data_IF_629558257544
#
_entry.id   IF_629558257544
#
_cell.length_a   1.000
_cell.length_b   1.000
_cell.length_c   1.000
_cell.angle_alpha   90.00
_cell.angle_beta   90.00
_cell.angle_gamma   90.00
#
_symmetry.space_group_name_H-M   'P 1'
#
loop_
_entity.id
_entity.type
_entity.pdbx_description
1 polymer ?
#
# COMPACT_ATOMS: atom_id res chain seq x y z
N UNK A 1 -11.24 -0.04 9.85
CA UNK A 1 -11.31 0.71 11.09
C UNK A 1 -12.10 2.10 10.82
N UNK A 2 -13.66 1.60 11.23
CA UNK A 2 -14.79 2.69 11.32
C UNK A 2 -14.65 3.18 12.44
N UNK A 3 -14.02 3.04 13.77
CA UNK A 3 -13.55 4.21 14.93
C UNK A 3 -12.47 4.94 15.07
N UNK A 4 -11.85 5.55 13.98
CA UNK A 4 -10.82 6.08 13.87
C UNK A 4 -10.89 7.43 13.59
N UNK A 5 -11.76 8.21 14.53
CA UNK A 5 -12.13 9.35 14.81
C UNK A 5 -10.71 10.55 14.50
N UNK A 6 -10.63 10.34 13.01
CA UNK A 6 -9.20 11.35 12.58
C UNK A 6 -9.45 12.50 13.07
N UNK A 7 -8.58 13.42 13.41
CA UNK A 7 -8.74 15.00 13.91
C UNK A 7 -8.28 15.38 12.53
N UNK A 8 -9.44 17.08 12.83
CA UNK A 8 -9.37 17.57 11.56
C UNK A 8 -8.25 17.80 10.42
N UNK A 9 -6.90 18.22 11.56
CA UNK A 9 -5.65 18.03 10.30
C UNK A 9 -5.30 16.82 9.58
N UNK A 10 -5.93 15.58 10.02
CA UNK A 10 -5.35 14.72 10.08
C UNK A 10 -6.77 13.92 8.74
N UNK A 11 -8.13 14.77 8.45
CA UNK A 11 -9.12 14.91 7.56
C UNK A 11 -8.47 15.88 6.24
N UNK A 12 -7.65 16.65 6.61
CA UNK A 12 -7.38 17.45 5.55
C UNK A 12 -6.13 17.03 5.08
N UNK A 13 -5.04 16.75 6.04
CA UNK A 13 -3.88 15.86 4.64
C UNK A 13 -3.95 14.28 4.68
N UNK A 14 -5.12 14.05 4.83
CA UNK A 14 -6.27 12.63 3.48
C UNK A 14 -6.89 13.18 2.41
N UNK A 15 -7.64 14.34 2.55
CA UNK A 15 -8.26 14.99 1.56
C UNK A 15 -7.13 15.67 0.72
N UNK A 16 -6.11 15.52 1.02
CA UNK A 16 -5.15 16.72 0.13
C UNK A 16 -4.41 15.34 -0.89
N UNK A 17 -4.10 14.29 -0.14
CA UNK A 17 -3.31 13.10 -0.80
C UNK A 17 -4.82 12.70 -1.53
N UNK A 18 -5.79 12.45 -1.23
CA UNK A 18 -7.07 11.91 -2.68
C UNK A 18 -7.17 12.36 -3.25
N UNK A 19 -7.07 14.41 -3.16
CA UNK A 19 -7.15 15.16 -4.53
C UNK A 19 -5.50 14.79 -5.32
N UNK A 20 -4.53 14.74 -4.54
CA UNK A 20 -2.98 14.35 -5.31
C UNK A 20 -3.31 13.04 -5.97
N UNK A 21 -3.68 12.14 -5.28
CA UNK A 21 -3.83 10.72 -5.87
C UNK A 21 -4.61 11.09 -7.23
N UNK A 22 -6.39 11.62 -7.35
CA UNK A 22 -6.87 12.06 -8.42
C UNK A 22 -6.37 12.68 -9.17
N UNK A 23 -5.18 13.50 -9.17
CA UNK A 23 -4.80 14.43 -10.26
C UNK A 23 -3.75 13.47 -10.60
N UNK A 24 -3.36 12.64 -10.15
CA UNK A 24 -2.05 11.81 -10.44
C UNK A 24 -2.76 10.71 -11.85
N UNK A 25 -3.96 10.14 -11.01
CA UNK A 25 -4.70 9.12 -12.10
C UNK A 25 -5.11 9.82 -13.18
N UNK A 26 -5.86 10.88 -13.38
CA UNK A 26 -6.02 12.12 -14.86
C UNK A 26 -4.78 11.93 -15.70
N UNK A 27 -3.56 12.23 -14.96
CA UNK A 27 -2.70 12.48 -15.75
C UNK A 27 -2.14 11.43 -16.59
N UNK A 28 -1.70 10.27 -15.43
CA UNK A 28 -1.39 8.70 -15.98
C UNK A 28 -2.21 8.65 -17.14
N UNK A 29 -3.55 8.74 -16.75
CA UNK A 29 -4.39 8.15 -18.21
C UNK A 29 -4.13 8.92 -19.48
N UNK A 30 -3.37 10.40 -19.47
CA UNK A 30 -2.70 11.02 -20.78
C UNK A 30 -1.27 10.31 -21.07
N UNK A 31 -0.82 9.58 -20.41
CA UNK A 31 0.42 8.83 -20.46
C UNK A 31 0.62 7.78 -21.47
N UNK A 32 1.81 7.64 -21.89
CA UNK A 32 1.81 6.23 -23.38
C UNK A 32 1.50 5.20 -22.43
N UNK A 33 1.03 3.90 -22.81
CA UNK A 33 0.75 2.81 -22.04
C UNK A 33 1.88 2.51 -21.96
N UNK A 34 2.44 1.63 -21.07
CA UNK A 34 3.34 0.79 -21.02
C UNK A 34 2.98 -1.03 -20.94
N UNK A 35 2.13 -1.24 -20.46
CA UNK A 35 1.81 -2.93 -20.34
C UNK A 35 1.67 -3.75 -21.99
N UNK A 36 1.81 -5.11 -22.15
CA UNK A 36 2.12 -5.30 -22.70
C UNK A 36 0.43 -5.93 -23.72
N UNK A 37 0.08 -5.44 -24.94
CA UNK A 37 -1.14 -5.95 -25.52
C UNK A 37 -1.26 -7.86 -25.22
N UNK A 38 -1.41 -8.50 -23.94
CA UNK A 38 -1.67 -9.45 -23.85
C UNK A 38 -2.53 -10.04 -22.44
N UNK A 39 -2.66 -11.16 -22.00
CA UNK A 39 -3.59 -11.59 -21.28
C UNK A 39 -3.35 -10.68 -19.59
N UNK A 40 -4.04 -10.54 -18.80
CA UNK A 40 -3.84 -9.72 -17.25
C UNK A 40 -3.46 -10.19 -16.62
N UNK A 41 -2.77 -11.88 -16.64
CA UNK A 41 -1.67 -12.72 -16.20
C UNK A 41 -0.43 -12.43 -16.21
N UNK A 42 -0.22 -12.07 -17.93
CA UNK A 42 0.93 -11.67 -18.61
C UNK A 42 1.36 -10.16 -18.46
N UNK A 43 0.20 -9.04 -18.28
CA UNK A 43 0.66 -7.83 -18.12
C UNK A 43 0.76 -7.79 -16.51
N UNK A 44 0.71 -8.49 -15.66
CA UNK A 44 1.19 -8.52 -14.40
C UNK A 44 2.97 -9.31 -14.06
N UNK A 45 2.97 -9.98 -14.81
CA UNK A 45 4.43 -10.96 -14.85
C UNK A 45 5.03 -9.85 -15.69
N UNK A 46 4.80 -9.34 -16.78
CA UNK A 46 5.54 -8.14 -17.09
C UNK A 46 6.05 -6.77 -15.80
N UNK A 47 5.25 -6.63 -15.45
CA UNK A 47 5.62 -5.36 -14.36
C UNK A 47 6.37 -6.22 -13.34
N UNK A 48 5.81 -7.58 -12.55
CA UNK A 48 6.83 -7.91 -11.93
C UNK A 48 8.11 -8.33 -12.35
N UNK A 49 8.39 -8.63 -13.64
CA UNK A 49 9.44 -8.83 -14.07
C UNK A 49 10.57 -7.22 -13.77
N UNK A 50 9.72 -6.44 -14.36
CA UNK A 50 10.42 -4.76 -13.62
C UNK A 50 11.14 -5.18 -12.53
N UNK A 51 10.45 -4.93 -10.95
CA UNK A 51 10.75 -5.38 -9.97
C UNK A 51 11.87 -6.12 -10.11
N UNK A 52 12.01 -7.26 -10.85
CA UNK A 52 13.08 -8.74 -10.51
C UNK A 52 14.59 -7.59 -10.98
N UNK A 53 14.24 -7.11 -11.98
CA UNK A 53 15.52 -6.16 -12.60
C UNK A 53 15.47 -4.79 -11.64
N UNK A 54 14.93 -4.32 -10.71
CA UNK A 54 15.77 -3.22 -10.07
C UNK A 54 14.74 -1.97 -11.23
N UNK A 55 14.01 -2.37 -11.91
CA UNK A 55 13.36 -0.44 -12.86
C UNK A 55 12.46 -0.14 -12.18
N UNK A 56 12.60 0.16 -10.65
CA UNK A 56 11.42 0.51 -10.01
C UNK A 56 10.29 1.73 -10.64
N UNK A 57 10.89 2.77 -11.25
CA UNK A 57 10.11 4.14 -11.88
C UNK A 57 9.22 3.23 -13.02
N UNK A 58 9.68 2.54 -13.68
CA UNK A 58 9.01 1.46 -14.59
C UNK A 58 8.04 0.72 -14.32
N UNK A 59 8.56 -0.06 -13.23
CA UNK A 59 7.51 -0.81 -12.21
C UNK A 59 6.21 -0.22 -11.72
N UNK A 60 6.69 1.04 -11.19
CA UNK A 60 5.45 1.67 -10.69
C UNK A 60 4.52 2.39 -11.82
N UNK A 61 4.86 2.83 -13.31
CA UNK A 61 4.26 2.85 -14.03
C UNK A 61 3.20 1.66 -14.42
N UNK A 62 4.35 0.33 -14.85
CA UNK A 62 3.30 -0.76 -15.31
C UNK A 62 2.19 -0.93 -14.37
N UNK A 63 2.71 -0.93 -12.77
CA UNK A 63 1.23 -1.67 -11.47
C UNK A 63 0.53 -0.83 -11.90
N UNK A 64 1.00 0.94 -11.51
CA UNK A 64 0.02 1.92 -11.91
C UNK A 64 -1.06 1.77 -13.13
N UNK A 65 -0.78 1.09 -14.26
CA UNK A 65 -1.65 1.25 -15.32
C UNK A 65 -2.36 -0.45 -14.91
N UNK A 66 -1.64 -1.41 -14.93
CA UNK A 66 -2.73 -2.43 -14.30
C UNK A 66 -3.66 -2.37 -13.20
N UNK A 67 -3.39 -1.62 -12.09
CA UNK A 67 -4.66 -1.28 -11.23
C UNK A 67 -5.80 -0.61 -11.83
N UNK A 68 -5.47 0.43 -12.78
CA UNK A 68 -6.24 1.07 -13.47
C UNK A 68 -7.13 0.43 -14.64
N UNK A 69 -6.67 -0.42 -15.29
CA UNK A 69 -6.89 -0.89 -16.42
C UNK A 69 -7.74 -2.16 -15.73
N UNK A 70 -7.43 -3.07 -14.92
CA UNK A 70 -8.19 -3.96 -14.28
C UNK A 70 -8.49 -4.46 -12.67
N UNK A 71 -8.52 -2.68 -12.59
CA UNK A 71 -9.24 -2.71 -10.72
C UNK A 71 -10.06 -4.02 -10.28
N UNK A 72 -10.86 -4.55 -10.78
CA UNK A 72 -11.95 -5.59 -10.89
C UNK A 72 -11.27 -7.03 -10.93
N UNK A 73 -10.16 -7.57 -10.95
CA UNK A 73 -9.34 -8.25 -11.07
C UNK A 73 -8.80 -8.97 -9.60
N UNK A 74 -8.76 -10.10 -9.31
CA UNK A 74 -8.17 -10.97 -8.58
C UNK A 74 -6.89 -10.79 -8.27
N UNK A 75 -6.27 -10.19 -8.82
CA UNK A 75 -4.57 -9.57 -9.24
C UNK A 75 -4.77 -8.26 -8.75
N UNK A 76 -5.72 -7.27 -8.59
CA UNK A 76 -4.98 -5.93 -8.45
C UNK A 76 -5.04 -5.40 -7.43
N UNK A 77 -5.56 -6.49 -6.11
CA UNK A 77 -5.09 -6.11 -4.88
C UNK A 77 -3.39 -6.36 -4.97
N UNK A 78 -3.03 -7.23 -5.36
CA UNK A 78 -1.63 -7.68 -5.60
C UNK A 78 -0.70 -6.65 -6.42
N UNK A 79 -1.53 -6.48 -7.15
CA UNK A 79 -0.91 -4.98 -8.01
C UNK A 79 -0.57 -3.62 -7.45
N UNK A 80 -1.57 -3.19 -6.38
CA UNK A 80 -1.71 -2.13 -5.83
C UNK A 80 -0.53 -2.41 -4.60
N UNK A 81 -0.31 -3.28 -3.54
CA UNK A 81 0.73 -3.68 -2.89
C UNK A 81 1.80 -3.53 -4.07
N UNK A 82 2.34 -4.29 -4.84
CA UNK A 82 3.74 -4.12 -5.09
C UNK A 82 4.21 -2.85 -6.07
N UNK A 83 3.41 -2.10 -6.44
CA UNK A 83 2.63 -0.52 -6.20
C UNK A 83 3.73 0.29 -5.68
N UNK A 84 3.00 -0.16 -4.24
CA UNK A 84 3.19 1.01 -2.70
C UNK A 84 4.87 0.41 -2.43
N UNK A 85 5.27 -0.68 -3.28
CA UNK A 85 6.29 -1.22 -3.04
C UNK A 85 7.60 -0.30 -3.23
N UNK A 86 7.47 0.03 -4.93
CA UNK A 86 8.19 0.75 -5.72
C UNK A 86 8.45 2.13 -4.78
N UNK A 87 7.42 2.16 -4.42
CA UNK A 87 8.22 3.92 -3.33
C UNK A 87 8.85 3.32 -2.66
N UNK A 88 8.23 2.32 -1.31
CA UNK A 88 9.23 2.11 -0.21
C UNK A 88 10.29 1.96 -0.24
N UNK A 89 10.87 0.91 -1.29
CA UNK A 89 12.54 0.69 -2.00
C UNK A 89 13.04 1.79 -2.27
N UNK A 90 12.56 2.84 -3.03
CA UNK A 90 13.05 4.02 -3.18
C UNK A 90 13.09 4.91 -1.98
N UNK A 91 12.88 4.51 -0.59
CA UNK A 91 12.18 5.51 0.35
C UNK A 91 11.53 6.75 -0.03
N UNK A 92 10.71 6.81 -0.63
CA UNK A 92 9.99 7.63 -0.86
C UNK A 92 8.40 6.97 -0.14
N UNK A 93 8.25 7.69 1.12
CA UNK A 93 7.54 7.07 2.35
C UNK A 93 6.57 7.63 2.29
N UNK A 94 6.33 8.59 2.32
CA UNK A 94 4.88 9.67 1.79
C UNK A 94 3.75 8.97 0.96
N UNK A 95 4.67 9.04 -0.64
CA UNK A 95 4.19 8.01 -1.66
C UNK A 95 3.63 6.52 -1.23
N UNK A 96 4.46 5.91 -0.63
CA UNK A 96 4.29 4.57 -0.15
C UNK A 96 2.99 4.22 0.52
N UNK A 97 3.03 4.93 2.00
CA UNK A 97 1.77 4.86 2.57
C UNK A 97 0.69 5.66 2.31
N UNK A 98 0.75 6.46 0.91
CA UNK A 98 -0.77 6.86 0.14
C UNK A 98 -1.23 5.67 -0.77
N UNK A 99 -0.16 4.60 -1.25
CA UNK A 99 -0.53 3.90 -2.29
C UNK A 99 -0.71 2.52 -0.85
N UNK A 100 -0.36 2.46 -0.44
CA UNK A 100 -0.64 0.89 0.53
C UNK A 100 -2.20 1.73 0.97
N UNK A 101 -2.12 3.02 1.45
CA UNK A 101 -4.49 3.17 2.15
C UNK A 101 -4.87 3.16 0.87
N UNK A 102 -4.40 3.47 -0.12
CA UNK A 102 -5.65 2.97 -1.79
C UNK A 102 -5.98 1.53 -1.89
N UNK A 103 -4.78 0.96 -0.93
CA UNK A 103 -4.78 -1.06 -1.27
C UNK A 103 -5.62 -1.28 -0.40
N UNK A 104 -5.49 -0.74 1.36
CA UNK A 104 -6.00 -1.13 2.12
C UNK A 104 -7.76 -0.61 1.87
N UNK A 105 -7.84 0.40 1.37
CA UNK A 105 -9.79 0.89 1.47
C UNK A 105 -10.21 -0.05 0.23
N UNK A 106 -9.33 -0.25 -0.95
CA UNK A 106 -9.76 -0.83 -1.85
C UNK A 106 -9.97 -2.45 -2.22
N UNK A 107 -8.94 -3.47 -1.45
CA UNK A 107 -8.91 -4.61 -1.39
C UNK A 107 -8.22 -4.99 -0.17
N UNK A 108 -9.24 -4.64 0.75
CA UNK A 108 -9.40 -5.16 2.67
C UNK A 108 -8.88 -6.87 1.85
N UNK A 109 -9.89 -7.82 1.54
CA UNK A 109 -9.76 -8.96 1.32
C UNK A 109 -8.37 -9.52 0.54
N UNK A 110 -7.76 -8.90 -0.32
CA UNK A 110 -6.82 -9.61 -0.98
C UNK A 110 -5.51 -10.38 -0.12
N UNK A 111 -5.13 -11.20 -1.09
CA UNK A 111 -4.23 -11.88 -0.53
C UNK A 111 -2.98 -10.86 0.49
N UNK A 112 -2.70 -9.68 -0.16
CA UNK A 112 -1.66 -9.15 0.82
C UNK A 112 -2.41 -7.96 0.97
N UNK A 113 -3.50 -8.27 1.45
CA UNK A 113 -4.02 -7.13 2.64
C UNK A 113 -3.40 -7.27 3.85
N UNK A 114 -2.81 -8.01 4.48
CA UNK A 114 -2.15 -8.05 5.83
C UNK A 114 -0.64 -7.77 5.52
N UNK A 115 -0.06 -7.81 4.55
CA UNK A 115 1.26 -7.27 4.60
C UNK A 115 0.86 -5.79 4.25
N UNK A 116 0.20 -5.71 3.46
CA UNK A 116 0.03 -4.28 2.82
C UNK A 116 -0.54 -3.35 4.02
N UNK A 117 -1.06 -4.18 5.05
CA UNK A 117 -1.44 -2.81 6.49
C UNK A 117 -0.55 -2.75 7.38
N UNK A 118 0.68 -3.94 7.45
CA UNK A 118 1.65 -3.67 8.32
C UNK A 118 2.62 -2.36 7.87
N UNK A 119 2.84 -2.72 6.55
CA UNK A 119 3.45 -1.87 5.62
C UNK A 119 3.45 -0.57 5.67
N UNK A 120 1.88 -0.30 5.32
CA UNK A 120 1.37 1.38 6.01
C UNK A 120 1.51 2.03 7.14
N UNK A 121 1.22 1.34 8.31
CA UNK A 121 1.85 0.88 9.20
C UNK A 121 3.26 1.64 9.51
N UNK A 122 4.17 1.05 9.12
CA UNK A 122 5.63 1.13 9.24
C UNK A 122 5.80 2.69 8.69
N UNK A 123 5.02 2.61 7.44
CA UNK A 123 5.12 3.86 6.55
C UNK A 123 4.68 5.33 6.92
N UNK A 124 3.65 5.22 7.67
CA UNK A 124 3.52 6.15 8.35
C UNK A 124 4.23 6.55 10.02
N UNK A 125 4.93 5.94 10.99
CA UNK A 125 5.88 5.76 11.57
C UNK A 125 6.86 6.14 10.85
N UNK A 126 7.31 5.91 9.61
CA UNK A 126 8.15 6.21 9.10
C UNK A 126 8.40 8.60 8.47
N UNK A 127 7.25 8.55 8.40
CA UNK A 127 6.70 9.98 7.82
C UNK A 127 6.18 10.83 9.36
N UNK A 128 6.81 10.55 10.24
CA UNK A 128 6.02 11.22 11.30
C UNK A 128 5.09 10.37 12.41
N UNK A 129 3.91 10.23 11.56
CA UNK A 129 2.73 9.82 12.22
C UNK A 129 2.51 8.58 13.18
N UNK A 130 3.68 8.39 14.14
CA UNK A 130 3.88 7.31 14.95
C UNK A 130 2.92 6.84 16.03
N UNK A 131 1.73 7.49 16.32
CA UNK A 131 0.74 7.17 17.11
C UNK A 131 -0.10 5.91 15.78
N UNK A 132 -0.66 6.53 15.09
CA UNK A 132 -1.15 6.16 13.50
C UNK A 132 -0.74 4.84 13.40
N UNK A 133 0.68 5.15 12.84
CA UNK A 133 1.22 3.92 12.75
C UNK A 133 1.01 3.27 13.37
N UNK A 134 2.02 3.02 15.08
CA UNK A 134 1.39 2.15 15.63
C UNK A 134 0.65 1.06 15.93
N UNK A 135 -0.78 2.08 15.40
CA UNK A 135 -2.61 1.63 15.64
C UNK A 135 -2.42 0.71 14.79
N UNK A 136 -1.83 0.96 13.60
CA UNK A 136 -1.90 -0.18 12.15
C UNK A 136 -1.38 -1.08 12.27
N UNK A 137 0.20 -1.26 12.67
CA UNK A 137 0.97 -2.57 13.24
C UNK A 137 0.16 -3.22 14.03
N UNK A 138 -0.37 -2.84 15.23
CA UNK A 138 -0.84 -3.65 16.52
C UNK A 138 -2.41 -3.83 15.96
N UNK A 139 -2.99 -3.46 14.70
CA UNK A 139 -4.19 -3.65 13.99
C UNK A 139 -3.93 -4.91 13.38
N UNK A 140 -3.21 -5.47 12.73
CA UNK A 140 -2.52 -6.51 11.56
C UNK A 140 -3.12 -7.15 12.19
N UNK A 141 -2.96 -8.20 13.48
CA UNK A 141 -3.38 -9.55 14.01
C UNK A 141 -4.78 -9.46 14.39
N UNK A 142 -5.13 -7.95 14.80
CA UNK A 142 -7.03 -8.05 15.23
C UNK A 142 -7.93 -7.98 14.16
N UNK A 143 -7.20 -7.65 12.88
CA UNK A 143 -8.29 -7.45 11.33
C UNK A 143 -8.03 -8.66 10.86
N UNK A 144 -6.84 -8.99 10.52
CA UNK A 144 -6.26 -10.71 9.74
C UNK A 144 -5.70 -11.73 11.29
N UNK A 145 -6.61 -12.32 11.68
CA UNK A 145 -6.54 -13.23 12.62
C UNK A 145 -6.20 -14.36 11.85
N UNK A 146 -5.96 -14.86 10.87
CA UNK A 146 -5.43 -15.66 9.77
C UNK A 146 -4.37 -15.57 9.04
N UNK A 147 -3.62 -14.39 9.06
CA UNK A 147 -2.40 -14.26 8.42
C UNK A 147 -1.26 -14.88 8.62
N UNK A 148 -0.88 -15.08 7.71
CA UNK A 148 0.68 -15.95 7.75
C UNK A 148 1.04 -15.39 9.10
N UNK A 149 1.70 -16.39 9.40
CA UNK A 149 2.69 -16.16 10.93
C UNK A 149 4.14 -15.11 10.63
N UNK A 150 4.70 -15.22 9.30
CA UNK A 150 5.40 -14.50 8.88
C UNK A 150 5.05 -12.72 8.66
N UNK A 151 3.98 -12.47 8.66
CA UNK A 151 3.41 -11.32 8.72
C UNK A 151 2.88 -10.80 10.18
N UNK A 152 2.59 -12.04 11.06
CA UNK A 152 2.24 -11.51 12.47
C UNK A 152 3.99 -11.10 13.16
N UNK A 153 4.29 -11.92 13.13
CA UNK A 153 5.87 -11.91 13.64
C UNK A 153 6.66 -10.53 12.96
N UNK A 154 6.27 -10.40 11.88
CA UNK A 154 6.78 -8.83 11.08
C UNK A 154 6.21 -7.49 12.20
N UNK A 155 5.00 -7.94 12.34
CA UNK A 155 4.47 -6.84 12.84
C UNK A 155 4.61 -6.63 14.23
N UNK A 156 4.90 -7.37 15.41
CA UNK A 156 5.06 -7.87 16.52
C UNK A 156 7.07 -7.29 16.34
N UNK A 157 8.09 -7.11 15.43
CA UNK A 157 9.07 -7.10 15.97
C UNK A 157 8.77 -5.45 15.09
N UNK A 158 8.17 -4.87 14.26
CA UNK A 158 7.62 -3.34 13.87
C UNK A 158 6.94 -3.06 15.10
N UNK A 159 6.48 -3.09 15.86
CA UNK A 159 6.00 -2.72 17.51
C UNK A 159 7.06 -2.11 17.70
N UNK A 160 8.07 -3.50 18.24
CA UNK A 160 8.75 -3.00 19.11
C UNK A 160 10.39 -2.36 18.83
N UNK A 161 10.70 -2.34 17.70
CA UNK A 161 11.52 -1.64 16.75
C UNK A 161 11.02 0.15 17.02
N UNK A 162 9.81 0.12 17.02
CA UNK A 162 9.17 1.69 16.56
C UNK A 162 9.02 2.20 18.25
N UNK A 163 8.88 1.08 19.52
CA UNK A 163 8.46 1.31 20.82
C UNK A 163 7.06 1.89 20.82
N UNK A 164 5.98 0.84 20.16
CA UNK A 164 5.11 1.34 20.30
C UNK A 164 4.20 0.95 21.35
N UNK A 165 3.16 2.03 22.01
CA UNK A 165 2.81 1.46 23.50
C UNK A 165 1.79 -0.10 23.58
N UNK A 166 2.04 -0.76 24.14
CA UNK A 166 1.57 -2.03 24.50
C UNK A 166 -0.14 -1.42 24.19
N UNK A 167 -1.01 -1.94 23.80
CA UNK A 167 -2.84 -1.91 23.49
C UNK A 167 -3.42 -2.75 24.78
N UNK A 168 -3.58 -2.28 26.01
CA UNK A 168 -4.38 -2.54 27.07
C UNK A 168 -5.67 -3.82 26.49
N UNK A 169 -5.16 -5.00 26.55
CA UNK A 169 -5.94 -5.80 25.86
C UNK A 169 -7.27 -5.39 26.57
#
# INVERSE_FOLDING_TARGET
YKDVTLDENAKQEIQSIETTATILTETFQTEEKILPNESIEKQYEFAMSLLKVGDYPTAERAFREFVLTNSDNELAGNAQYWYAETFRIRQLYTDAATAYLEGYQKYPESEKAPVNLLKLGVAMVQIGEKDQGCKMISGVKKEYPKANQSVIQKAKYESQKFECKKQNS
#
